data_IF_483182461612
#
_entry.id   IF_483182461612
#
_cell.length_a   1.000
_cell.length_b   1.000
_cell.length_c   1.000
_cell.angle_alpha   90.00
_cell.angle_beta   90.00
_cell.angle_gamma   90.00
#
_symmetry.space_group_name_H-M   'P 1'
#
loop_
_entity.id
_entity.type
_entity.pdbx_description
1 polymer ?
#
# COMPACT_ATOMS: atom_id res chain seq x y z
N UNK A 1 18.45 -51.82 -40.39
CA UNK A 1 17.77 -51.64 -39.19
C UNK A 1 18.24 -50.61 -38.67
N UNK A 2 17.27 -49.38 -38.34
CA UNK A 2 17.31 -48.31 -37.86
C UNK A 2 16.47 -48.18 -36.49
N UNK A 3 17.38 -48.38 -35.36
CA UNK A 3 16.55 -48.19 -33.69
C UNK A 3 16.90 -46.09 -33.57
N UNK A 4 15.67 -45.94 -33.04
CA UNK A 4 15.27 -44.56 -33.13
C UNK A 4 15.07 -44.13 -31.63
N UNK A 5 16.38 -43.64 -30.81
CA UNK A 5 16.40 -43.42 -29.85
C UNK A 5 15.22 -42.44 -29.45
N UNK A 6 14.35 -42.55 -28.56
CA UNK A 6 13.39 -41.08 -28.52
C UNK A 6 13.27 -40.89 -26.81
N UNK A 7 14.36 -39.48 -26.65
CA UNK A 7 13.95 -38.82 -25.67
C UNK A 7 12.94 -38.39 -25.13
N UNK A 8 12.56 -38.51 -24.30
CA UNK A 8 11.34 -37.69 -23.54
C UNK A 8 11.90 -35.98 -23.15
N UNK A 9 11.94 -35.26 -23.81
CA UNK A 9 11.75 -33.66 -23.59
C UNK A 9 10.20 -33.20 -22.82
N UNK A 10 10.34 -33.24 -21.83
CA UNK A 10 8.98 -32.68 -21.26
C UNK A 10 9.46 -31.80 -19.94
N UNK A 11 9.16 -30.68 -20.37
CA UNK A 11 9.64 -29.54 -18.85
C UNK A 11 9.06 -29.21 -18.19
N UNK A 12 8.96 -30.50 -17.08
CA UNK A 12 7.91 -30.56 -16.35
C UNK A 12 8.21 -29.51 -14.77
N UNK A 13 9.51 -28.96 -15.20
CA UNK A 13 9.39 -27.78 -14.33
C UNK A 13 8.82 -26.13 -14.49
N UNK A 14 8.07 -26.18 -15.43
CA UNK A 14 7.40 -24.95 -15.22
C UNK A 14 5.52 -24.81 -15.03
N UNK A 15 5.27 -26.61 -15.13
CA UNK A 15 4.45 -26.97 -14.56
C UNK A 15 4.28 -26.64 -12.87
N UNK A 16 5.33 -27.53 -11.80
CA UNK A 16 5.43 -27.64 -10.86
C UNK A 16 5.70 -26.17 -10.25
N UNK A 17 6.17 -25.43 -10.95
CA UNK A 17 6.68 -23.81 -10.14
C UNK A 17 4.77 -23.30 -10.60
N UNK A 18 4.06 -23.15 -11.54
CA UNK A 18 2.60 -23.03 -11.24
C UNK A 18 1.72 -23.31 -10.73
N UNK A 19 1.66 -24.65 -10.23
CA UNK A 19 0.91 -25.50 -8.97
C UNK A 19 1.38 -25.12 -7.96
N UNK A 20 2.67 -24.76 -7.74
CA UNK A 20 3.42 -24.23 -6.76
C UNK A 20 2.74 -22.70 -6.13
N UNK A 21 2.90 -22.07 -7.05
CA UNK A 21 2.52 -20.48 -6.47
C UNK A 21 0.96 -20.63 -6.76
N UNK A 22 -0.05 -20.90 -7.05
CA UNK A 22 -1.69 -20.97 -7.20
C UNK A 22 -1.92 -21.82 -5.44
N UNK A 23 -1.37 -22.87 -5.61
CA UNK A 23 -1.50 -23.61 -4.14
C UNK A 23 -1.25 -22.46 -2.91
N UNK A 24 0.18 -21.94 -2.89
CA UNK A 24 0.80 -21.19 -1.83
C UNK A 24 -0.45 -19.80 -2.05
N UNK A 25 -1.26 -19.64 -3.31
CA UNK A 25 -2.14 -18.29 -3.40
C UNK A 25 -3.36 -18.79 -2.33
N UNK A 26 -3.88 -19.78 -3.06
CA UNK A 26 -4.92 -20.49 -2.59
C UNK A 26 -5.15 -20.46 -0.97
N UNK A 27 -4.13 -20.99 -0.06
CA UNK A 27 -3.64 -21.43 1.32
C UNK A 27 -3.74 -19.82 1.99
N UNK A 28 -2.73 -19.07 1.99
CA UNK A 28 -2.83 -17.97 2.32
C UNK A 28 -4.09 -17.32 2.03
N UNK A 29 -5.01 -17.25 0.52
CA UNK A 29 -6.73 -16.99 0.13
C UNK A 29 -7.25 -17.72 1.36
N UNK A 30 -6.95 -18.64 1.91
CA UNK A 30 -7.45 -19.68 2.67
C UNK A 30 -7.49 -19.29 4.02
N UNK A 31 -6.47 -18.93 5.09
CA UNK A 31 -6.12 -18.43 6.59
C UNK A 31 -6.60 -17.11 6.27
N UNK A 32 -6.43 -15.86 5.37
CA UNK A 32 -6.59 -14.43 5.59
C UNK A 32 -8.56 -14.02 5.69
N UNK A 33 -9.13 -15.43 5.07
CA UNK A 33 -10.50 -15.25 5.45
C UNK A 33 -11.16 -16.26 6.59
N UNK A 34 -10.17 -17.02 6.69
CA UNK A 34 -10.49 -17.67 8.14
C UNK A 34 -10.26 -16.28 9.41
N UNK A 35 -9.07 -15.74 9.11
CA UNK A 35 -9.14 -15.19 10.34
C UNK A 35 -9.64 -13.29 10.40
N UNK A 36 -10.67 -12.96 9.14
CA UNK A 36 -11.81 -12.07 9.06
C UNK A 36 -12.75 -12.73 9.45
N UNK A 37 -13.36 -14.19 9.39
CA UNK A 37 -14.32 -14.74 10.30
C UNK A 37 -13.94 -14.80 11.84
N UNK A 38 -13.16 -15.12 12.11
CA UNK A 38 -12.61 -15.57 13.31
C UNK A 38 -12.71 -14.02 14.03
N UNK A 39 -12.31 -13.07 13.28
CA UNK A 39 -12.12 -11.41 14.31
C UNK A 39 -13.94 -10.95 14.15
N UNK A 40 -14.66 -10.80 12.83
CA UNK A 40 -15.71 -9.92 12.53
C UNK A 40 -17.03 -10.77 12.34
N UNK A 41 -16.97 -12.43 12.75
CA UNK A 41 -18.17 -13.44 11.86
C UNK A 41 -18.27 -13.43 10.68
N UNK A 42 -19.28 -14.02 10.15
CA UNK A 42 -19.03 -14.64 9.12
C UNK A 42 -19.88 -13.02 8.09
N UNK A 43 -19.46 -13.72 6.67
CA UNK A 43 -19.54 -12.49 5.99
C UNK A 43 -21.28 -12.13 5.86
N UNK A 44 -21.95 -12.89 6.02
CA UNK A 44 -23.41 -12.72 5.90
C UNK A 44 -23.81 -12.94 7.42
N UNK A 45 -25.27 -12.88 7.59
CA UNK A 45 -26.23 -13.42 8.39
C UNK A 45 -27.16 -14.05 7.83
N UNK A 46 -27.91 -15.15 8.31
CA UNK A 46 -28.57 -15.58 7.76
C UNK A 46 -29.97 -15.86 8.95
N UNK A 47 -31.22 -15.29 8.73
CA UNK A 47 -32.45 -15.25 9.33
C UNK A 47 -33.44 -15.70 8.79
N UNK A 48 -33.70 -16.80 8.47
CA UNK A 48 -34.56 -17.38 7.66
C UNK A 48 -34.35 -17.57 6.39
N UNK A 49 -35.03 -16.63 5.58
CA UNK A 49 -34.73 -16.62 4.15
C UNK A 49 -34.18 -15.49 3.54
N UNK A 50 -33.96 -14.50 4.89
CA UNK A 50 -33.43 -13.02 4.61
C UNK A 50 -31.55 -13.23 4.84
N UNK A 51 -31.32 -12.66 4.32
CA UNK A 51 -29.40 -12.55 4.16
C UNK A 51 -29.27 -11.17 4.15
N UNK A 52 -28.37 -11.19 5.21
CA UNK A 52 -27.61 -9.49 5.05
C UNK A 52 -26.40 -9.13 5.68
N UNK A 53 -25.83 -8.13 4.54
CA UNK A 53 -24.42 -8.32 4.94
C UNK A 53 -24.09 -8.00 6.80
N UNK A 54 -22.57 -8.42 6.79
CA UNK A 54 -22.26 -8.30 8.38
C UNK A 54 -21.33 -7.13 8.00
N UNK A 55 -21.47 -5.99 8.24
CA UNK A 55 -21.36 -4.58 8.26
C UNK A 55 -19.42 -4.44 8.56
N UNK A 56 -19.14 -5.32 9.32
CA UNK A 56 -17.79 -5.24 10.19
C UNK A 56 -16.70 -6.12 9.49
N UNK A 57 -17.64 -7.27 8.85
CA UNK A 57 -16.77 -8.14 8.05
C UNK A 57 -15.98 -7.13 6.92
N UNK A 58 -17.08 -6.78 6.33
CA UNK A 58 -16.94 -6.08 4.70
C UNK A 58 -16.30 -4.86 4.90
N UNK A 59 -15.95 -4.08 6.32
CA UNK A 59 -15.06 -3.25 6.75
C UNK A 59 -13.64 -4.24 6.76
N UNK A 60 -13.63 -4.95 7.31
CA UNK A 60 -12.09 -5.36 7.74
C UNK A 60 -11.68 -6.01 6.75
N UNK A 61 -11.88 -6.76 6.01
CA UNK A 61 -12.11 -7.54 4.20
C UNK A 61 -11.47 -6.00 3.54
N UNK A 62 -12.13 -5.15 3.30
CA UNK A 62 -11.85 -4.19 2.39
C UNK A 62 -10.43 -2.85 3.29
N UNK A 63 -10.24 -3.39 4.56
CA UNK A 63 -8.95 -2.79 5.25
C UNK A 63 -7.97 -3.51 4.77
N UNK A 64 -8.09 -5.22 4.92
CA UNK A 64 -6.87 -5.72 4.71
C UNK A 64 -6.62 -5.81 3.39
N UNK A 65 -7.59 -5.69 2.24
CA UNK A 65 -7.09 -5.34 1.00
C UNK A 65 -6.43 -4.09 0.53
N UNK A 66 -6.65 -3.36 1.12
CA UNK A 66 -6.58 -1.51 0.42
C UNK A 66 -5.48 -1.16 1.01
N UNK A 67 -4.72 -1.39 2.47
CA UNK A 67 -3.27 -0.90 3.39
C UNK A 67 -4.61 0.55 3.66
N UNK A 68 -5.85 0.49 4.08
CA UNK A 68 -5.83 2.09 4.23
C UNK A 68 -6.07 2.45 6.45
N UNK A 69 -6.23 3.52 6.44
CA UNK A 69 -6.36 4.35 7.68
C UNK A 69 -7.11 5.06 8.05
N UNK A 70 -7.90 5.47 9.01
CA UNK A 70 -8.45 6.80 9.61
C UNK A 70 -7.85 7.82 10.56
N UNK A 71 -7.59 9.07 9.81
CA UNK A 71 -6.67 9.55 10.77
C UNK A 71 -8.22 10.58 11.90
N UNK A 72 -8.20 10.66 12.65
CA UNK A 72 -9.64 11.06 13.62
C UNK A 72 -9.39 12.84 13.68
N UNK A 73 -8.25 12.89 13.81
CA UNK A 73 -7.88 14.66 13.68
C UNK A 73 -8.10 15.27 13.07
N UNK A 74 -7.52 14.62 11.99
CA UNK A 74 -7.62 15.43 10.67
C UNK A 74 -9.04 14.92 9.74
N UNK A 75 -9.61 14.09 10.10
CA UNK A 75 -10.88 13.34 9.84
C UNK A 75 -11.39 13.33 8.50
N UNK A 76 -9.67 12.12 8.60
CA UNK A 76 -9.38 12.15 6.92
C UNK A 76 -9.11 10.08 6.97
N UNK A 77 -9.74 9.79 5.38
CA UNK A 77 -9.04 8.66 5.10
C UNK A 77 -7.89 8.87 4.18
N UNK A 78 -6.99 7.81 4.31
CA UNK A 78 -5.62 7.57 3.97
C UNK A 78 -5.34 6.33 3.37
N UNK A 79 -5.43 5.86 2.24
CA UNK A 79 -5.12 4.78 1.34
C UNK A 79 -3.88 4.97 0.76
N UNK A 80 -2.64 3.44 0.93
CA UNK A 80 -1.06 3.42 0.84
C UNK A 80 -1.64 3.07 -0.90
N UNK A 81 -0.78 4.32 -1.67
CA UNK A 81 -0.47 3.82 -2.90
C UNK A 81 1.37 3.20 -3.33
N UNK A 82 1.02 1.96 -4.08
CA UNK A 82 2.37 0.78 -3.97
C UNK A 82 3.21 1.33 -4.84
N UNK A 83 2.36 2.11 -5.75
CA UNK A 83 2.71 2.95 -7.18
C UNK A 83 4.49 3.54 -6.90
N UNK A 84 3.96 4.67 -5.47
CA UNK A 84 4.95 5.60 -5.34
C UNK A 84 5.52 5.83 -3.76
N UNK A 85 4.61 5.40 -3.15
CA UNK A 85 4.88 4.78 -1.68
C UNK A 85 4.09 6.05 -0.65
N UNK A 86 2.87 6.39 -1.04
CA UNK A 86 2.80 7.39 -0.94
C UNK A 86 0.94 6.96 0.22
N UNK A 87 0.65 7.43 1.32
CA UNK A 87 -0.63 7.43 1.90
C UNK A 87 -1.42 8.60 1.05
N UNK A 88 -2.43 8.65 0.41
CA UNK A 88 -3.19 9.42 -0.52
C UNK A 88 -4.36 9.89 0.22
N UNK A 89 -5.07 10.76 0.33
CA UNK A 89 -6.64 10.99 0.69
C UNK A 89 -7.76 10.35 -0.24
N UNK A 90 -8.50 9.80 0.38
CA UNK A 90 -9.33 9.23 -0.12
C UNK A 90 -11.13 9.55 0.51
N UNK A 91 -11.81 9.65 -0.46
CA UNK A 91 -13.03 10.47 -0.03
C UNK A 91 -13.76 9.14 0.50
N UNK A 92 -14.98 9.47 1.12
CA UNK A 92 -15.86 8.34 2.08
C UNK A 92 -16.94 8.16 0.92
N UNK A 93 -17.19 8.79 -0.47
CA UNK A 93 -17.55 8.46 -1.49
C UNK A 93 -16.99 7.47 -2.36
N UNK A 94 -15.94 7.72 -2.59
CA UNK A 94 -14.84 6.78 -3.57
C UNK A 94 -14.96 5.37 -2.49
N UNK A 95 -14.95 5.20 -1.18
CA UNK A 95 -14.95 3.75 -0.43
C UNK A 95 -16.35 3.33 -0.48
N UNK A 96 -17.41 4.13 -0.47
CA UNK A 96 -18.76 3.59 -0.64
C UNK A 96 -18.73 2.66 -2.25
N UNK A 97 -18.37 3.68 -3.16
CA UNK A 97 -18.17 3.38 -4.44
C UNK A 97 -17.23 1.67 -4.39
N UNK A 98 -16.75 1.70 -3.98
CA UNK A 98 -15.14 0.34 -3.78
C UNK A 98 -16.25 -0.40 -3.17
N UNK A 99 -16.71 -0.64 -1.85
CA UNK A 99 -17.09 -1.24 -1.24
C UNK A 99 -18.77 -1.45 -1.75
N UNK A 100 -19.30 -1.09 -2.33
CA UNK A 100 -20.35 -1.77 -3.13
C UNK A 100 -19.99 -2.30 -4.68
N UNK A 101 -18.92 -2.23 -5.25
CA UNK A 101 -18.05 -2.91 -6.51
C UNK A 101 -18.13 -4.50 -5.84
N UNK A 102 -17.65 -4.14 -4.65
CA UNK A 102 -16.86 -5.51 -4.03
C UNK A 102 -17.89 -6.49 -3.58
N UNK A 103 -18.88 -5.52 -3.07
CA UNK A 103 -20.50 -6.51 -2.68
C UNK A 103 -20.95 -7.01 -3.87
N UNK A 104 -20.97 -6.34 -5.09
CA UNK A 104 -21.68 -6.76 -6.75
C UNK A 104 -20.79 -7.94 -6.93
N UNK A 105 -18.91 -8.07 -6.66
CA UNK A 105 -18.70 -9.02 -7.17
C UNK A 105 -18.64 -10.43 -6.32
N UNK A 106 -18.90 -10.08 -5.41
CA UNK A 106 -18.96 -11.45 -4.39
C UNK A 106 -20.53 -12.00 -4.40
N UNK A 107 -21.22 -10.98 -4.86
CA UNK A 107 -22.88 -11.53 -5.24
C UNK A 107 -22.94 -12.60 -6.12
N UNK A 108 -21.79 -12.34 -7.53
CA UNK A 108 -21.92 -12.90 -8.71
C UNK A 108 -20.83 -14.27 -8.31
N UNK A 109 -19.73 -14.08 -7.69
CA UNK A 109 -18.79 -15.13 -7.31
C UNK A 109 -19.44 -16.01 -6.18
N UNK A 110 -20.13 -15.87 -5.50
CA UNK A 110 -20.34 -17.18 -4.59
C UNK A 110 -22.61 -16.78 -4.68
N UNK A 111 -23.12 -17.69 -4.60
CA UNK A 111 -24.61 -18.09 -4.61
C UNK A 111 -24.79 -17.52 -3.70
N UNK A 112 -24.73 -18.18 -2.28
CA UNK A 112 -24.59 -17.86 -1.01
C UNK A 112 -24.69 -16.14 -0.66
N UNK A 113 -24.15 -15.78 -1.44
CA UNK A 113 -23.97 -14.41 -1.07
C UNK A 113 -24.61 -13.36 -2.61
N UNK A 114 -25.49 -14.40 -2.84
CA UNK A 114 -26.71 -13.51 -4.29
C UNK A 114 -27.35 -12.61 -3.38
N UNK A 115 -27.75 -12.75 -2.24
CA UNK A 115 -28.23 -11.22 -2.09
C UNK A 115 -27.99 -9.64 -1.56
N UNK A 116 -26.25 -10.28 -1.46
CA UNK A 116 -25.64 -8.54 -1.29
C UNK A 116 -25.98 -7.52 -2.20
N UNK A 117 -26.30 -8.10 -3.38
CA UNK A 117 -26.59 -7.21 -5.05
C UNK A 117 -27.89 -6.21 -4.23
N UNK A 118 -28.67 -6.35 -3.45
CA UNK A 118 -29.49 -5.84 -2.81
C UNK A 118 -29.24 -4.95 -1.49
N UNK A 119 -27.95 -5.05 -0.95
CA UNK A 119 -27.50 -4.32 -0.18
C UNK A 119 -26.91 -2.83 -0.26
N UNK A 120 -26.32 -2.71 -1.59
CA UNK A 120 -25.90 -1.76 -1.83
C UNK A 120 -26.18 -0.07 -1.77
N UNK A 121 -27.22 -0.43 -0.67
CA UNK A 121 -27.77 1.26 -0.59
C UNK A 121 -26.84 2.35 0.07
N UNK A 122 -27.09 3.32 -0.56
CA UNK A 122 -25.82 4.17 0.81
C UNK A 122 -25.94 4.20 1.90
N UNK A 123 -27.22 4.34 2.20
CA UNK A 123 -27.31 3.75 4.10
C UNK A 123 -26.41 2.79 4.28
N UNK A 124 -26.78 1.48 3.72
CA UNK A 124 -25.80 0.49 4.33
C UNK A 124 -24.15 0.73 4.08
N UNK A 125 -24.27 1.19 2.81
CA UNK A 125 -22.30 1.43 2.47
C UNK A 125 -21.99 2.72 3.21
N UNK A 126 -22.84 3.66 3.91
CA UNK A 126 -22.63 4.68 4.96
C UNK A 126 -22.04 3.94 6.46
N UNK A 127 -22.91 2.48 6.97
CA UNK A 127 -22.67 1.61 7.68
C UNK A 127 -21.35 1.16 7.88
N UNK A 128 -20.86 0.26 7.11
CA UNK A 128 -19.63 -0.35 6.15
C UNK A 128 -18.59 0.47 6.11
N UNK A 129 -18.58 1.75 6.03
CA UNK A 129 -17.49 2.62 6.02
C UNK A 129 -17.40 3.66 7.15
N UNK A 130 -18.42 3.78 8.31
CA UNK A 130 -18.52 4.10 9.77
C UNK A 130 -17.59 2.71 10.25
N UNK A 131 -17.76 1.52 10.49
CA UNK A 131 -17.26 0.25 10.93
C UNK A 131 -15.47 0.45 10.20
N UNK A 132 -15.63 0.91 9.15
CA UNK A 132 -14.45 1.15 8.80
C UNK A 132 -13.57 1.99 9.28
N UNK A 133 -14.22 3.42 9.86
CA UNK A 133 -13.67 4.27 10.51
C UNK A 133 -12.99 3.52 12.12
N UNK A 134 -13.68 3.01 12.42
CA UNK A 134 -13.40 2.51 13.86
C UNK A 134 -12.31 1.58 13.81
N UNK A 135 -12.37 0.57 12.78
CA UNK A 135 -11.31 -1.14 12.22
C UNK A 135 -10.18 0.27 12.26
N UNK A 136 -10.28 0.91 11.34
CA UNK A 136 -9.03 1.26 10.88
C UNK A 136 -8.38 2.54 11.45
N UNK A 137 -9.14 3.25 12.31
CA UNK A 137 -8.38 4.12 13.06
C UNK A 137 -7.00 4.60 13.86
N UNK A 138 -5.96 5.07 13.42
CA UNK A 138 -5.12 5.60 13.62
C UNK A 138 -4.66 6.97 14.68
N UNK A 139 -5.05 7.35 15.47
CA UNK A 139 -4.64 8.53 15.84
C UNK A 139 -3.03 9.39 15.84
N UNK A 140 -2.84 10.08 15.38
CA UNK A 140 -1.53 10.78 14.78
C UNK A 140 -0.44 9.77 14.16
N UNK A 141 -1.13 9.73 12.93
CA UNK A 141 -0.59 8.47 12.24
C UNK A 141 0.45 9.06 11.71
N UNK A 142 0.40 10.24 11.25
CA UNK A 142 1.35 11.06 10.39
C UNK A 142 2.56 11.77 11.43
N UNK A 143 2.24 11.82 12.78
CA UNK A 143 2.45 12.80 13.37
C UNK A 143 4.62 12.35 14.11
N UNK A 144 4.86 11.01 14.00
CA UNK A 144 6.21 10.14 14.77
C UNK A 144 6.65 9.51 13.00
N UNK A 145 6.55 10.52 11.79
CA UNK A 145 7.03 9.92 10.44
C UNK A 145 8.44 8.92 10.60
N UNK A 146 9.05 8.58 10.28
CA UNK A 146 10.33 8.34 10.32
C UNK A 146 11.25 9.65 9.73
N UNK A 147 12.81 9.74 10.04
CA UNK A 147 12.52 10.83 9.56
C UNK A 147 13.89 10.05 8.33
N UNK A 148 13.07 10.26 6.83
CA UNK A 148 13.45 9.85 6.16
C UNK A 148 13.52 10.57 4.83
N UNK A 149 13.96 10.96 3.56
CA UNK A 149 13.76 11.42 2.18
C UNK A 149 13.09 10.63 1.24
N UNK A 150 12.51 10.95 0.99
CA UNK A 150 11.33 10.06 0.29
C UNK A 150 11.15 10.68 -1.27
N UNK A 151 11.99 9.61 -2.41
CA UNK A 151 12.19 9.85 -3.77
C UNK A 151 11.60 9.23 -5.07
N UNK A 152 11.44 9.60 -5.66
CA UNK A 152 10.70 8.73 -7.14
C UNK A 152 11.09 7.23 -7.27
N UNK A 153 12.16 6.78 -7.00
CA UNK A 153 12.28 5.65 -6.87
C UNK A 153 12.52 4.81 -5.12
N UNK A 154 12.23 5.16 -4.40
CA UNK A 154 12.29 4.66 -3.58
C UNK A 154 12.15 5.82 -2.04
N UNK A 155 12.71 5.26 -0.76
CA UNK A 155 13.04 6.01 0.44
C UNK A 155 14.45 5.57 1.10
N UNK A 156 15.13 7.08 0.92
CA UNK A 156 16.75 7.39 1.59
C UNK A 156 16.34 7.25 2.82
N UNK A 157 17.08 6.22 3.39
CA UNK A 157 17.22 6.14 4.84
C UNK A 157 18.58 6.66 5.50
N UNK A 158 18.72 7.82 6.20
CA UNK A 158 19.96 8.06 6.49
C UNK A 158 20.50 7.15 8.20
N UNK A 159 21.70 6.65 7.97
CA UNK A 159 22.54 6.16 9.06
C UNK A 159 22.97 7.17 10.54
N UNK A 160 23.54 6.98 11.76
CA UNK A 160 23.90 7.79 11.99
C UNK A 160 25.17 8.28 11.88
N UNK A 161 25.71 7.84 10.90
CA UNK A 161 26.77 8.81 9.63
C UNK A 161 26.39 9.37 8.66
N UNK A 162 25.20 9.73 8.08
CA UNK A 162 24.82 10.47 7.45
C UNK A 162 24.90 9.56 5.74
N UNK A 163 24.87 8.42 6.03
CA UNK A 163 24.93 7.66 4.57
C UNK A 163 23.47 7.23 4.49
N UNK A 164 23.27 7.09 3.21
CA UNK A 164 21.84 7.13 3.22
C UNK A 164 22.12 5.60 2.32
N UNK A 165 20.65 4.53 2.92
CA UNK A 165 20.47 3.65 2.23
C UNK A 165 19.36 3.71 1.56
N UNK A 166 19.32 3.38 0.19
CA UNK A 166 18.04 3.48 -0.37
C UNK A 166 16.94 2.14 -0.61
N UNK A 167 15.67 2.47 0.02
CA UNK A 167 14.98 1.32 0.52
C UNK A 167 14.01 1.72 -0.47
N UNK A 168 12.96 0.15 -0.47
CA UNK A 168 11.79 -0.04 -1.09
C UNK A 168 10.45 1.13 -0.29
N UNK A 169 9.79 0.93 -1.49
CA UNK A 169 8.70 1.67 -0.70
C UNK A 169 7.84 0.43 0.54
N UNK A 170 7.25 1.66 1.23
CA UNK A 170 6.75 0.90 2.72
C UNK A 170 5.44 1.61 3.22
N UNK A 171 4.50 1.28 3.48
CA UNK A 171 4.00 1.61 4.14
C UNK A 171 4.26 2.50 5.79
N UNK A 172 4.94 1.26 6.30
CA UNK A 172 5.83 1.91 7.64
C UNK A 172 6.49 3.25 7.62
N UNK A 173 6.59 4.30 6.16
CA UNK A 173 7.40 5.51 6.03
C UNK A 173 6.44 6.86 6.28
N UNK A 174 5.16 6.35 5.92
CA UNK A 174 3.65 7.16 6.70
C UNK A 174 4.09 8.65 5.78
N UNK A 175 4.66 8.58 4.67
CA UNK A 175 4.73 9.38 4.03
C UNK A 175 3.95 9.81 2.51
N UNK A 176 3.72 11.01 3.21
CA UNK A 176 2.32 12.13 2.12
C UNK A 176 3.20 13.01 1.02
N UNK A 177 4.65 13.29 0.98
CA UNK A 177 5.02 14.28 -0.08
C UNK A 177 6.34 13.11 -0.16
N UNK A 178 6.41 13.35 -1.44
CA UNK A 178 7.45 12.80 -2.19
C UNK A 178 8.32 14.00 -3.08
N UNK A 179 9.94 13.86 -3.47
CA UNK A 179 10.55 14.05 -4.08
C UNK A 179 10.75 13.56 -5.49
N UNK A 180 9.77 14.38 -6.49
CA UNK A 180 9.90 13.52 -7.50
C UNK A 180 11.64 13.09 -8.64
N UNK A 181 12.48 13.79 -7.69
CA UNK A 181 14.00 13.38 -8.33
C UNK A 181 14.14 11.73 -7.75
N UNK A 182 15.01 11.47 -8.83
CA UNK A 182 15.30 10.15 -8.43
C UNK A 182 16.50 9.80 -8.26
N UNK A 183 17.13 9.16 -6.73
CA UNK A 183 18.18 9.35 -6.46
C UNK A 183 19.20 8.32 -6.78
N UNK A 184 20.64 9.13 -7.62
CA UNK A 184 21.66 8.19 -8.32
C UNK A 184 22.57 8.37 -7.52
N UNK A 185 23.06 7.76 -6.76
CA UNK A 185 24.82 7.96 -6.25
C UNK A 185 25.37 8.21 -6.90
N UNK A 186 25.73 8.16 -8.35
CA UNK A 186 26.55 8.56 -9.54
C UNK A 186 26.36 9.79 -9.95
N UNK A 187 24.98 10.28 -9.68
CA UNK A 187 24.72 11.82 -10.29
C UNK A 187 25.83 12.43 -10.08
N UNK A 188 26.32 13.37 -10.84
CA UNK A 188 27.08 14.47 -10.97
C UNK A 188 26.15 15.95 -11.41
N UNK A 189 26.29 16.86 -10.59
CA UNK A 189 25.65 18.40 -11.25
C UNK A 189 26.71 19.68 -11.24
N UNK A 190 27.74 19.01 -12.80
CA UNK A 190 28.94 19.80 -12.99
C UNK A 190 28.23 20.86 -13.15
N UNK A 191 27.33 21.36 -14.17
CA UNK A 191 26.88 22.63 -14.18
C UNK A 191 26.80 23.84 -12.98
N UNK A 192 25.38 23.17 -11.95
CA UNK A 192 25.71 23.77 -10.91
C UNK A 192 26.61 23.96 -10.07
N UNK A 193 27.80 23.21 -9.92
CA UNK A 193 28.58 23.07 -9.02
C UNK A 193 29.71 24.13 -9.73
N UNK A 194 29.87 24.26 -11.26
CA UNK A 194 30.89 25.22 -11.60
C UNK A 194 30.40 26.53 -12.14
N UNK A 195 29.12 26.68 -12.21
CA UNK A 195 28.46 28.01 -12.53
C UNK A 195 27.84 28.74 -12.03
N UNK A 196 27.45 27.96 -10.47
CA UNK A 196 26.39 28.71 -9.80
C UNK A 196 26.79 28.39 -8.23
N UNK A 197 27.65 27.23 -7.63
CA UNK A 197 27.64 26.85 -6.29
C UNK A 197 29.14 28.03 -5.64
N UNK A 198 30.14 27.06 -6.56
CA UNK A 198 31.35 27.41 -6.37
C UNK A 198 31.77 29.18 -6.49
N UNK A 199 31.43 29.66 -7.99
CA UNK A 199 31.96 30.86 -8.42
C UNK A 199 31.78 32.13 -6.94
N UNK A 200 31.05 32.04 -6.32
CA UNK A 200 30.13 32.95 -5.39
C UNK A 200 31.09 32.66 -4.18
N UNK A 201 31.47 31.46 -3.88
CA UNK A 201 31.69 31.59 -2.17
C UNK A 201 33.80 31.63 -2.53
N UNK A 202 33.98 32.00 -0.90
CA UNK A 202 35.62 32.27 -0.98
C UNK A 202 36.40 31.04 -0.63
N UNK A 203 35.86 29.82 -0.16
CA UNK A 203 36.79 28.94 -0.25
C UNK A 203 35.79 27.67 0.78
N UNK A 204 36.46 26.29 0.70
CA UNK A 204 35.72 24.97 0.41
C UNK A 204 35.07 24.89 1.61
N UNK A 205 35.41 25.44 2.77
CA UNK A 205 33.98 25.38 3.87
C UNK A 205 32.98 25.70 3.51
N UNK A 206 32.59 26.93 2.88
CA UNK A 206 31.62 27.28 2.77
C UNK A 206 30.93 26.56 1.61
N UNK A 207 31.44 25.94 1.26
CA UNK A 207 30.61 24.71 0.23
C UNK A 207 30.21 23.31 0.99
N UNK A 208 30.72 23.23 1.97
CA UNK A 208 30.48 22.36 2.64
C UNK A 208 29.10 22.60 3.60
N UNK A 209 29.10 24.38 4.44
CA UNK A 209 28.11 24.72 5.14
C UNK A 209 27.04 24.92 4.25
N UNK A 210 26.92 25.04 2.67
CA UNK A 210 25.70 25.11 2.06
C UNK A 210 25.17 23.64 1.61
N UNK A 211 26.07 23.12 1.86
CA UNK A 211 25.87 21.51 1.25
C UNK A 211 24.87 20.81 2.42
N UNK A 212 25.76 21.30 3.75
CA UNK A 212 24.71 21.02 5.09
C UNK A 212 23.12 21.38 5.05
N UNK A 213 23.37 22.97 4.74
CA UNK A 213 22.23 23.66 4.70
C UNK A 213 20.80 23.21 3.60
N UNK A 214 21.13 22.91 2.63
CA UNK A 214 20.30 21.94 1.99
C UNK A 214 19.83 20.11 2.33
N UNK A 215 20.47 19.70 2.85
CA UNK A 215 20.88 18.63 3.44
C UNK A 215 19.58 18.74 4.83
N UNK A 216 19.93 19.98 5.35
CA UNK A 216 18.89 20.36 6.47
C UNK A 216 17.15 20.64 5.79
N UNK A 217 17.49 21.30 4.74
CA UNK A 217 15.80 21.81 3.98
C UNK A 217 15.32 20.31 3.52
N UNK A 218 16.15 19.12 2.92
CA UNK A 218 15.60 17.94 2.60
C UNK A 218 15.12 17.04 3.98
N UNK A 219 15.73 17.37 4.75
CA UNK A 219 15.27 16.59 6.23
C UNK A 219 13.81 17.45 7.13
N UNK A 220 14.00 18.43 6.94
CA UNK A 220 12.81 19.23 7.62
C UNK A 220 12.96 19.91 8.80
N UNK A 221 14.14 20.13 9.17
CA UNK A 221 14.83 20.90 10.44
C UNK A 221 15.04 22.43 10.55
#
# INVERSE_FOLDING_TARGET
>A
MAETSRLPTGDNSKSTIKQTSLLMSDQVNQQWVSGLIQEYGEPVFKNGSSISPNDAYWAGLYAEENRILWEPKEKRFYEYSRENGLWKIVSEESLQTAIAKRLLNASRDNQDFRALERHRSSHRLRAIVTQLKGQTEKPDAFANAPRVIHVANGVLVPDEHGRCELKSFSPDFYSRNQCPIKYDPRATCQRFLSELLRPPLVDKYDEHVVQKYFGLCLLGH
#
